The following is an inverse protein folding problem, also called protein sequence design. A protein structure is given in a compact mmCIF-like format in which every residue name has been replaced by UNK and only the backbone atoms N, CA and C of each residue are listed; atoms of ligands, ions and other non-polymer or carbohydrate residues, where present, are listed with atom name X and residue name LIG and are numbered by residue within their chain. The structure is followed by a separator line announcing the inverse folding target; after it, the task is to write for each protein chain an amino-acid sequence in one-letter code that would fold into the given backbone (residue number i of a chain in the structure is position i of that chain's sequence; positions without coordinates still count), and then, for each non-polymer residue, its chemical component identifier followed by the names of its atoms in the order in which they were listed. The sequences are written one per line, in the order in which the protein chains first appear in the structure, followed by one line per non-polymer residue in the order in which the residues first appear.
data_IF_923817036162
#
_entry.id   IF_923817036162
#
_cell.length_a   1.000
_cell.length_b   1.000
_cell.length_c   1.000
_cell.angle_alpha   90.00
_cell.angle_beta   90.00
_cell.angle_gamma   90.00
#
_symmetry.space_group_name_H-M   'P 1'
#
loop_
_entity.id
_entity.type
_entity.pdbx_description
1 polymer ?
#
# COMPACT_ATOMS: atom_id res chain seq x y z
N UNK A 1 -19.31 17.67 -19.48
CA UNK A 1 -18.19 17.95 -18.68
C UNK A 1 -17.42 17.12 -18.22
N UNK A 2 -16.45 16.64 -18.66
CA UNK A 2 -15.46 15.85 -18.07
C UNK A 2 -15.32 15.99 -16.45
N UNK A 3 -15.51 14.99 -15.72
CA UNK A 3 -15.05 15.63 -14.51
C UNK A 3 -13.58 14.95 -13.91
N UNK A 4 -13.10 16.16 -13.16
CA UNK A 4 -11.74 16.25 -12.86
C UNK A 4 -11.28 15.26 -11.42
N UNK A 5 -10.06 14.42 -11.54
CA UNK A 5 -10.21 14.03 -9.79
C UNK A 5 -8.19 14.65 -10.09
N UNK A 6 -8.19 15.23 -8.47
CA UNK A 6 -6.79 15.35 -8.35
C UNK A 6 -6.51 14.29 -7.16
N UNK A 7 -5.17 13.62 -7.74
CA UNK A 7 -4.90 12.17 -6.77
C UNK A 7 -3.36 12.66 -5.93
N UNK A 8 -3.43 12.78 -4.58
CA UNK A 8 -2.22 13.16 -4.24
C UNK A 8 -1.36 12.06 -3.72
N UNK A 9 0.00 11.38 -4.17
CA UNK A 9 -0.13 10.30 -3.95
C UNK A 9 -0.09 9.02 -5.56
N UNK A 10 1.21 8.83 -5.78
CA UNK A 10 1.48 8.01 -6.74
C UNK A 10 2.23 6.28 -6.27
N UNK A 11 1.54 5.98 -4.97
CA UNK A 11 2.08 4.81 -4.83
C UNK A 11 0.40 4.10 -5.48
N UNK A 12 0.87 2.63 -4.68
CA UNK A 12 -0.67 1.52 -5.17
C UNK A 12 -1.68 2.28 -5.64
N UNK A 13 -2.11 2.77 -4.04
CA UNK A 13 -3.32 3.40 -3.84
C UNK A 13 -3.68 4.45 -5.06
N UNK A 14 -2.41 5.36 -5.07
CA UNK A 14 -2.96 6.69 -6.21
C UNK A 14 -2.72 5.94 -7.59
N UNK A 15 -2.01 4.88 -7.94
CA UNK A 15 -2.31 4.55 -9.43
C UNK A 15 -3.62 4.12 -9.95
N UNK A 16 -4.04 2.82 -9.12
CA UNK A 16 -5.14 2.44 -8.80
C UNK A 16 -6.29 2.98 -8.88
N UNK A 17 -6.24 4.53 -8.19
CA UNK A 17 -7.22 5.09 -7.89
C UNK A 17 -7.47 6.23 -9.50
N UNK A 18 -6.16 6.19 -10.06
CA UNK A 18 -5.98 7.25 -11.47
C UNK A 18 -6.75 6.14 -12.57
N UNK A 19 -6.33 4.61 -12.71
CA UNK A 19 -6.86 3.94 -13.87
C UNK A 19 -8.27 3.69 -13.36
N UNK A 20 -8.98 3.47 -12.32
CA UNK A 20 -9.99 3.38 -11.78
C UNK A 20 -11.18 4.62 -11.98
N UNK A 21 -10.51 5.70 -12.22
CA UNK A 21 -11.32 7.31 -12.39
C UNK A 21 -11.38 7.10 -14.04
N UNK A 22 -10.10 6.71 -14.58
CA UNK A 22 -10.01 6.48 -15.71
C UNK A 22 -10.97 6.39 -16.83
N UNK A 23 -11.15 5.12 -16.00
CA UNK A 23 -12.40 3.75 -16.48
C UNK A 23 -13.68 4.40 -16.33
N UNK A 24 -14.09 4.63 -15.03
CA UNK A 24 -15.23 5.47 -15.15
C UNK A 24 -15.42 7.34 -15.82
N UNK A 25 -14.58 7.53 -16.84
CA UNK A 25 -14.89 8.77 -17.60
C UNK A 25 -13.73 9.84 -17.09
N UNK A 26 -13.64 9.76 -15.97
CA UNK A 26 -12.70 10.91 -15.31
C UNK A 26 -11.41 11.59 -15.84
N UNK A 27 -11.06 12.48 -16.02
CA UNK A 27 -9.50 13.21 -15.67
C UNK A 27 -9.13 13.07 -14.90
N UNK A 28 -7.63 12.90 -14.87
CA UNK A 28 -6.84 12.64 -13.25
C UNK A 28 -5.58 13.61 -14.08
N UNK A 29 -5.22 14.02 -12.43
CA UNK A 29 -3.86 15.37 -12.03
C UNK A 29 -3.38 14.01 -10.97
N UNK A 30 -1.93 13.74 -11.41
CA UNK A 30 -1.65 12.79 -10.40
C UNK A 30 0.08 13.52 -9.64
N UNK A 31 -0.02 13.75 -8.61
CA UNK A 31 0.95 14.35 -7.91
C UNK A 31 1.46 13.29 -6.93
N UNK A 32 2.73 13.79 -6.86
CA UNK A 32 3.54 13.09 -5.94
C UNK A 32 4.37 13.84 -5.70
N UNK A 33 5.35 13.74 -4.27
CA UNK A 33 6.75 14.46 -4.16
C UNK A 33 7.89 14.03 -4.73
N UNK A 34 8.03 12.38 -5.14
CA UNK A 34 8.96 11.61 -5.78
C UNK A 34 8.09 11.59 -7.54
N UNK A 35 8.93 11.01 -8.10
CA UNK A 35 8.31 9.66 -8.82
C UNK A 35 8.30 8.58 -8.32
N UNK A 36 7.01 7.91 -9.01
CA UNK A 36 6.51 6.61 -8.67
C UNK A 36 7.30 5.83 -8.63
N UNK A 37 8.41 5.50 -9.07
CA UNK A 37 9.23 4.24 -8.98
C UNK A 37 9.93 4.61 -7.62
N UNK A 38 9.90 6.05 -6.94
CA UNK A 38 10.45 5.75 -5.54
C UNK A 38 9.66 5.61 -4.70
N UNK A 39 8.55 5.54 -4.96
CA UNK A 39 7.11 5.29 -3.82
C UNK A 39 7.59 4.06 -2.80
N UNK A 40 7.27 4.15 -1.35
CA UNK A 40 7.17 3.15 -0.89
C UNK A 40 6.66 1.63 -0.95
N UNK A 41 5.73 1.78 -1.88
CA UNK A 41 4.91 0.59 -2.44
C UNK A 41 6.21 -0.74 -3.01
N UNK A 42 7.21 0.07 -4.02
CA UNK A 42 8.03 -0.71 -4.41
C UNK A 42 9.06 -1.79 -3.72
N UNK A 43 8.83 -1.37 -2.24
CA UNK A 43 10.19 -2.09 -1.24
C UNK A 43 8.89 -2.88 -0.80
N UNK A 44 7.75 -3.30 -1.06
CA UNK A 44 6.82 -4.36 -0.42
C UNK A 44 7.28 -5.53 -1.02
N UNK A 45 7.55 -6.76 0.05
CA UNK A 45 8.40 -7.87 -0.64
C UNK A 45 6.67 -9.06 -0.23
N UNK A 46 6.40 -8.92 0.86
CA UNK A 46 5.15 -10.05 1.02
C UNK A 46 4.35 -10.44 0.00
N UNK A 47 3.51 -9.65 -0.43
CA UNK A 47 2.60 -10.70 -0.93
C UNK A 47 1.35 -9.46 -0.90
N UNK A 48 0.18 -10.25 -1.62
CA UNK A 48 -1.54 -9.76 -1.67
C UNK A 48 -2.07 -10.72 -1.64
N UNK A 49 -2.89 -10.72 -0.16
CA UNK A 49 -4.12 -11.47 0.52
C UNK A 49 -5.24 -11.34 -0.31
N UNK A 50 -5.51 -12.95 -0.60
CA UNK A 50 -7.15 -13.05 -1.85
C UNK A 50 -7.10 -14.48 -1.66
N UNK A 51 -8.38 -15.07 -1.14
CA UNK A 51 -9.44 -16.17 -1.25
C UNK A 51 -9.06 -16.44 -2.52
N UNK A 52 -8.01 -16.91 -3.16
CA UNK A 52 -8.04 -17.74 -4.14
C UNK A 52 -8.34 -19.31 -4.19
N UNK A 53 -8.37 -19.81 -3.54
CA UNK A 53 -8.39 -21.34 -3.24
C UNK A 53 -7.51 -21.70 -3.78
N UNK A 54 -6.45 -21.63 -5.03
CA UNK A 54 -5.75 -22.58 -5.46
C UNK A 54 -4.94 -23.48 -4.87
N UNK A 55 -4.64 -23.53 -3.71
CA UNK A 55 -4.18 -24.77 -3.10
C UNK A 55 -5.20 -25.72 -2.27
N UNK A 56 -6.75 -25.35 -2.78
CA UNK A 56 -7.19 -26.11 -2.31
C UNK A 56 -7.48 -26.82 -0.90
N UNK A 57 -7.23 -25.32 0.03
CA UNK A 57 -7.70 -25.32 1.52
C UNK A 57 -8.72 -24.87 2.01
N UNK A 58 -9.71 -24.92 0.94
CA UNK A 58 -11.29 -24.47 1.37
C UNK A 58 -11.47 -23.10 2.06
N UNK A 59 -10.38 -22.04 1.44
CA UNK A 59 -10.32 -21.00 1.72
C UNK A 59 -11.83 -20.00 0.80
N UNK A 60 -12.28 -19.12 1.33
CA UNK A 60 -13.13 -18.26 0.99
C UNK A 60 -13.07 -16.51 1.40
N UNK A 61 -13.69 -15.66 0.41
CA UNK A 61 -13.54 -14.16 0.94
C UNK A 61 -14.41 -14.10 2.10
N UNK A 62 -15.05 -15.01 2.69
CA UNK A 62 -15.98 -14.53 4.17
C UNK A 62 -14.95 -15.25 5.07
N UNK A 63 -14.45 -16.17 4.93
CA UNK A 63 -13.52 -16.51 5.18
C UNK A 63 -12.61 -15.72 6.11
N UNK A 64 -11.75 -14.77 4.71
CA UNK A 64 -10.67 -13.84 4.70
C UNK A 64 -11.47 -13.11 5.58
N UNK A 65 -12.73 -12.48 5.68
CA UNK A 65 -13.13 -11.43 6.53
C UNK A 65 -13.04 -11.83 7.53
N UNK A 66 -13.67 -12.87 7.93
CA UNK A 66 -13.75 -13.45 9.63
C UNK A 66 -12.46 -13.19 10.22
N UNK A 67 -10.95 -13.94 9.42
CA UNK A 67 -9.86 -13.66 9.59
C UNK A 67 -9.44 -12.07 9.85
N UNK A 68 -9.65 -11.72 9.00
CA UNK A 68 -9.38 -10.30 9.28
C UNK A 68 -9.98 -9.49 10.16
N UNK A 69 -11.32 -9.48 10.81
CA UNK A 69 -12.17 -8.82 11.95
C UNK A 69 -11.32 -9.19 12.89
N UNK A 70 -11.05 -10.46 13.33
CA UNK A 70 -10.79 -11.09 14.58
C UNK A 70 -8.96 -10.68 14.68
N UNK A 71 -8.15 -10.56 13.51
CA UNK A 71 -6.36 -9.56 14.09
C UNK A 71 -6.74 -8.33 13.98
N UNK A 72 -7.92 -7.54 13.53
CA UNK A 72 -7.93 -6.46 13.84
C UNK A 72 -8.80 -5.76 15.02
N UNK A 73 -8.84 -6.93 16.32
CA UNK A 73 -9.40 -6.75 17.54
C UNK A 73 -10.40 -5.65 17.24
N UNK A 74 -11.38 -5.59 17.13
CA UNK A 74 -11.95 -4.88 16.91
C UNK A 74 -12.54 -3.17 16.48
N UNK A 75 -11.11 -3.10 16.08
CA UNK A 75 -10.31 -1.41 15.39
C UNK A 75 -11.25 -1.02 13.49
N UNK A 76 -11.34 -2.53 13.05
CA UNK A 76 -12.07 -2.35 11.81
C UNK A 76 -13.14 -1.69 11.69
N UNK A 77 -13.30 -1.31 10.55
CA UNK A 77 -15.21 -1.13 9.60
C UNK A 77 -15.16 -2.51 9.38
N UNK A 78 -16.26 -3.12 9.57
CA UNK A 78 -16.42 -4.50 8.89
C UNK A 78 -16.98 -3.90 7.66
N UNK A 79 -17.94 -2.88 7.10
CA UNK A 79 -18.17 -2.80 5.81
C UNK A 79 -17.18 -2.87 4.85
N UNK A 80 -16.00 -2.07 5.37
CA UNK A 80 -14.53 -1.96 4.63
C UNK A 80 -13.68 -2.97 4.23
N UNK A 81 -13.95 -3.48 5.65
CA UNK A 81 -13.54 -5.28 5.40
C UNK A 81 -14.06 -5.96 4.48
N UNK A 82 -15.31 -6.20 4.94
CA UNK A 82 -16.53 -6.96 3.85
C UNK A 82 -15.45 -6.42 2.22
N UNK A 83 -16.25 -4.68 1.70
CA UNK A 83 -15.79 -4.95 0.34
C UNK A 83 -14.69 -4.92 -0.11
N UNK A 84 -13.17 -4.86 0.69
CA UNK A 84 -11.89 -5.29 0.40
C UNK A 84 -11.73 -6.82 0.14
N UNK A 85 -12.30 -7.87 1.01
CA UNK A 85 -11.88 -9.08 1.17
C UNK A 85 -12.85 -9.81 -0.49
N UNK A 86 -14.26 -9.34 -0.37
CA UNK A 86 -14.90 -9.82 -1.59
C UNK A 86 -14.20 -9.52 -3.14
N UNK A 87 -13.67 -8.62 -2.76
CA UNK A 87 -12.78 -7.86 -3.99
C UNK A 87 -11.89 -8.37 -4.25
N UNK A 88 -11.05 -8.66 -3.36
CA UNK A 88 -9.51 -9.30 -3.55
C UNK A 88 -9.13 -10.30 -4.54
N UNK A 89 -10.24 -11.50 -4.45
CA UNK A 89 -9.65 -12.35 -5.83
C UNK A 89 -9.64 -11.86 -7.11
N UNK A 90 -10.64 -11.12 -7.53
CA UNK A 90 -10.72 -10.32 -8.87
C UNK A 90 -9.97 -9.72 -8.97
N UNK A 91 -9.06 -8.55 -8.34
CA UNK A 91 -8.01 -7.59 -7.87
C UNK A 91 -6.48 -8.26 -8.64
N UNK A 92 -6.51 -9.63 -7.46
CA UNK A 92 -5.59 -10.34 -7.75
C UNK A 92 -5.46 -10.51 -9.24
N UNK A 93 -6.41 -11.43 -9.66
CA UNK A 93 -6.47 -11.67 -11.08
C UNK A 93 -6.23 -10.88 -12.10
N UNK A 94 -6.86 -9.70 -11.85
CA UNK A 94 -6.69 -8.63 -12.65
C UNK A 94 -5.38 -8.00 -13.01
N UNK A 95 -4.61 -7.40 -11.66
CA UNK A 95 -3.37 -7.28 -11.54
C UNK A 95 -2.27 -8.49 -12.36
N UNK A 96 -2.33 -10.12 -12.13
CA UNK A 96 -1.91 -10.42 -13.10
C UNK A 96 -2.21 -10.59 -14.96
N UNK A 97 -3.53 -10.10 -15.13
CA UNK A 97 -3.75 -9.95 -16.60
C UNK A 97 -3.30 -8.61 -17.04
N UNK A 98 -2.54 -7.84 -15.96
CA UNK A 98 -2.07 -6.69 -16.20
C UNK A 98 -0.50 -6.22 -16.24
N UNK A 99 -0.13 -7.72 -16.09
CA UNK A 99 0.87 -7.69 -16.81
C UNK A 99 2.20 -8.13 -15.20
N UNK A 100 1.33 -7.89 -13.64
CA UNK A 100 2.13 -8.53 -12.51
C UNK A 100 2.98 -10.01 -12.58
N UNK A 101 3.91 -10.10 -12.67
CA UNK A 101 4.66 -11.78 -12.46
C UNK A 101 4.52 -12.01 -11.14
N UNK A 102 3.57 -12.94 -10.95
CA UNK A 102 2.99 -13.48 -9.78
C UNK A 102 3.31 -14.81 -9.66
N UNK A 103 4.06 -15.60 -8.70
CA UNK A 103 4.32 -16.80 -8.81
C UNK A 103 3.28 -17.68 -9.35
N UNK A 104 3.56 -18.90 -10.54
CA UNK A 104 2.28 -19.76 -10.43
C UNK A 104 2.76 -21.42 -10.15
N UNK A 105 2.24 -21.89 -10.34
CA UNK A 105 2.26 -23.55 -10.06
C UNK A 105 2.37 -24.09 -11.10
N UNK A 106 2.86 -25.70 -11.34
CA UNK A 106 2.68 -26.57 -12.07
C UNK A 106 2.19 -26.39 -13.51
N UNK A 107 0.81 -26.19 -13.05
CA UNK A 107 -0.64 -26.21 -13.21
C UNK A 107 -1.07 -24.76 -13.78
N UNK A 108 -0.12 -23.74 -14.11
CA UNK A 108 -0.08 -22.37 -14.59
C UNK A 108 -0.99 -21.54 -13.91
N UNK A 109 -1.62 -21.96 -12.15
CA UNK A 109 -2.24 -21.28 -11.77
C UNK A 109 -1.41 -20.32 -10.34
N UNK A 110 -2.09 -19.49 -9.88
CA UNK A 110 -1.65 -18.35 -9.27
C UNK A 110 -0.72 -19.12 -7.41
N UNK A 111 0.46 -19.37 -7.37
CA UNK A 111 1.11 -19.44 -6.24
C UNK A 111 0.53 -19.07 -4.83
N UNK A 112 0.45 -19.85 -4.23
CA UNK A 112 0.00 -18.95 -2.69
C UNK A 112 0.73 -19.58 -1.38
N UNK A 113 1.29 -18.69 -0.99
CA UNK A 113 2.47 -19.09 0.82
C UNK A 113 0.98 -18.21 1.85
N UNK A 114 1.68 -19.10 2.60
CA UNK A 114 1.30 -18.47 4.23
C UNK A 114 2.14 -17.36 4.50
N UNK A 115 1.59 -16.60 5.22
CA UNK A 115 2.42 -15.29 5.99
C UNK A 115 2.29 -15.76 7.04
N UNK A 116 2.87 -15.22 8.17
CA UNK A 116 3.03 -15.23 9.84
C UNK A 116 1.58 -15.32 10.30
N UNK A 117 0.59 -15.86 10.63
CA UNK A 117 -0.13 -15.78 11.54
C UNK A 117 -1.53 -16.17 10.67
N UNK A 118 -1.35 -16.40 9.53
CA UNK A 118 -2.45 -16.70 8.70
C UNK A 118 -2.88 -18.43 8.70
N UNK A 119 -3.87 -18.80 8.57
CA UNK A 119 -4.33 -20.09 8.77
C UNK A 119 -4.74 -20.42 7.88
N UNK A 120 -4.97 -19.62 6.42
CA UNK A 120 -4.83 -20.66 5.05
C UNK A 120 -4.11 -19.48 4.13
N UNK A 121 -3.15 -20.38 3.13
CA UNK A 121 -2.33 -20.25 1.97
C UNK A 121 -3.19 -18.85 1.32
N UNK A 122 -3.27 -17.71 1.39
CA UNK A 122 -4.31 -16.65 0.36
C UNK A 122 -3.00 -15.65 -0.08
N UNK A 123 -1.91 -15.65 -0.23
CA UNK A 123 -1.24 -14.60 -0.38
C UNK A 123 -0.13 -15.21 -1.40
N UNK A 124 -0.89 -14.46 -2.50
CA UNK A 124 -0.26 -13.98 -4.10
C UNK A 124 1.32 -13.01 -3.77
N UNK A 125 1.86 -13.73 -4.52
CA UNK A 125 3.79 -13.24 -4.35
C UNK A 125 4.32 -13.13 -5.64
N UNK A 126 5.15 -12.21 -5.88
CA UNK A 126 6.21 -12.30 -6.81
C UNK A 126 7.66 -12.59 -6.08
N UNK A 127 8.13 -13.76 -5.89
CA UNK A 127 9.57 -13.86 -5.21
C UNK A 127 9.47 -12.81 -3.51
N UNK A 128 10.35 -11.97 -3.74
CA UNK A 128 10.79 -11.27 -2.53
C UNK A 128 10.34 -9.67 -3.34
N UNK A 129 10.00 -9.91 -4.32
CA UNK A 129 9.71 -8.57 -5.27
C UNK A 129 8.44 -8.37 -5.31
N UNK A 130 7.42 -8.57 -4.16
CA UNK A 130 6.00 -8.33 -5.40
C UNK A 130 5.63 -6.98 -5.15
N UNK A 131 6.30 -6.21 -4.33
CA UNK A 131 5.59 -4.44 -4.42
C UNK A 131 6.23 -3.73 -5.76
N UNK A 132 7.45 -4.01 -6.00
CA UNK A 132 8.32 -3.79 -7.68
C UNK A 132 7.67 -4.59 -8.35
N UNK A 133 6.96 -5.95 -9.02
CA UNK A 133 5.97 -5.95 -9.64
C UNK A 133 4.88 -4.99 -9.95
N UNK A 134 3.75 -5.13 -8.83
CA UNK A 134 3.19 -4.54 -9.14
C UNK A 134 2.99 -2.77 -9.40
N UNK A 135 4.05 -1.94 -8.67
CA UNK A 135 4.46 -0.56 -8.75
C UNK A 135 4.80 -0.80 -10.16
N UNK A 136 5.62 -1.52 -11.40
CA UNK A 136 5.87 -1.62 -12.76
C UNK A 136 4.75 -1.75 -13.36
N UNK A 137 3.86 -2.66 -13.51
CA UNK A 137 2.58 -2.89 -13.95
C UNK A 137 1.31 -1.61 -14.02
N UNK A 138 1.17 -1.39 -12.66
CA UNK A 138 0.63 -0.06 -12.25
C UNK A 138 0.79 1.20 -13.32
N UNK A 139 2.46 1.53 -13.26
CA UNK A 139 3.01 2.48 -13.66
C UNK A 139 2.76 2.76 -15.65
N UNK A 140 3.48 1.27 -16.23
CA UNK A 140 3.41 1.28 -17.31
C UNK A 140 1.89 1.38 -17.54
N UNK A 141 1.31 0.96 -17.01
CA UNK A 141 -0.82 1.04 -17.12
C UNK A 141 -1.21 2.71 -16.99
N UNK A 142 -0.62 3.47 -16.09
CA UNK A 142 -0.70 5.18 -15.92
C UNK A 142 -0.16 5.56 -17.12
N UNK A 143 0.92 5.73 -17.32
CA UNK A 143 2.00 6.07 -18.39
C UNK A 143 1.03 5.55 -20.11
N UNK A 144 0.55 4.61 -20.55
CA UNK A 144 -0.65 4.79 -21.41
C UNK A 144 -1.67 5.73 -21.37
N UNK A 145 -2.03 5.51 -20.04
CA UNK A 145 -3.32 6.73 -20.14
C UNK A 145 -2.71 8.26 -20.18
N UNK A 146 -1.79 8.52 -19.83
CA UNK A 146 -1.39 9.78 -19.96
C UNK A 146 -0.58 10.26 -21.29
N UNK A 147 -0.39 9.10 -22.09
CA UNK A 147 0.14 9.39 -23.63
C UNK A 147 -1.27 9.36 -24.17
N UNK A 148 -2.45 8.76 -23.91
CA UNK A 148 -3.72 8.63 -24.18
C UNK A 148 -4.65 10.26 -23.73
N UNK A 149 -3.49 10.95 -22.67
CA UNK A 149 -4.70 12.01 -22.28
C UNK A 149 -5.37 12.39 -21.35
N UNK A 150 -5.05 11.28 -20.85
CA UNK A 150 -6.43 10.96 -19.71
C UNK A 150 -5.88 11.04 -18.19
N UNK A 151 -4.53 11.28 -17.75
CA UNK A 151 -3.60 11.37 -16.98
C UNK A 151 -2.69 12.27 -17.39
N UNK A 152 -2.42 13.61 -16.44
CA UNK A 152 -1.27 14.06 -16.41
C UNK A 152 -1.06 13.93 -14.84
N UNK A 153 0.87 13.61 -15.28
CA UNK A 153 1.48 13.50 -14.12
C UNK A 153 2.36 14.56 -13.49
N UNK A 154 2.30 14.99 -12.18
CA UNK A 154 3.21 15.79 -11.80
C UNK A 154 3.76 15.61 -10.55
N UNK A 155 4.94 14.56 -11.10
CA UNK A 155 6.32 14.15 -10.14
C UNK A 155 6.97 15.57 -9.76
N UNK A 156 7.62 15.36 -7.99
CA UNK A 156 8.16 16.53 -7.69
C UNK A 156 7.13 17.58 -7.23
N UNK A 157 6.25 17.25 -6.96
CA UNK A 157 5.63 18.79 -6.39
C UNK A 157 4.86 17.91 -4.93
N UNK A 158 4.98 19.04 -4.40
CA UNK A 158 4.30 18.47 -3.05
C UNK A 158 2.64 19.51 -2.76
N UNK A 159 1.82 18.23 -2.25
CA UNK A 159 0.43 18.83 -1.46
C UNK A 159 0.86 19.68 -0.40
N UNK A 160 0.25 21.52 -0.76
CA UNK A 160 0.31 22.18 0.11
C UNK A 160 -1.47 22.54 1.18
N UNK A 161 -2.00 22.47 0.71
CA UNK A 161 -3.23 22.79 1.09
C UNK A 161 -4.52 22.51 -0.05
N UNK A 162 -5.90 22.22 0.65
CA UNK A 162 -7.00 22.10 0.07
C UNK A 162 -7.39 23.36 -0.67
N UNK A 163 -8.39 23.42 -1.21
CA UNK A 163 -9.13 24.53 -1.69
C UNK A 163 -10.78 24.89 -1.49
N UNK A 164 -10.88 25.29 -0.03
CA UNK A 164 -11.82 25.18 0.62
C UNK A 164 -12.67 26.74 0.47
N UNK A 165 -14.34 26.29 0.26
CA UNK A 165 -15.44 27.20 0.37
C UNK A 165 -16.26 26.79 1.19
N UNK A 166 -16.33 27.24 2.26
CA UNK A 166 -17.32 26.74 3.48
C UNK A 166 -16.79 25.05 3.48
N UNK A 167 -17.29 23.91 3.32
CA UNK A 167 -17.31 22.59 3.42
C UNK A 167 -17.20 21.78 2.30
N UNK A 168 -16.89 22.96 1.21
CA UNK A 168 -17.11 22.00 -0.10
C UNK A 168 -15.49 22.20 -0.85
N UNK A 169 -14.94 21.24 -1.26
CA UNK A 169 -13.74 21.01 -1.45
C UNK A 169 -13.36 21.12 -3.47
N UNK A 170 -12.74 22.53 -3.49
CA UNK A 170 -12.54 23.04 -4.90
C UNK A 170 -11.62 22.89 -5.83
N UNK A 171 -10.55 21.61 -5.20
CA UNK A 171 -9.40 21.55 -5.38
C UNK A 171 -8.34 21.88 -4.32
N UNK A 172 -7.07 21.81 -4.88
CA UNK A 172 -6.03 22.28 -3.66
C UNK A 172 -4.40 22.88 -4.53
N UNK A 173 -3.84 23.36 -3.83
CA UNK A 173 -2.23 23.77 -4.29
C UNK A 173 -1.64 23.14 -4.15
N UNK A 174 -0.84 22.82 -5.25
CA UNK A 174 0.36 21.96 -4.85
C UNK A 174 1.66 23.13 -5.22
N UNK A 175 3.16 22.50 -4.66
CA UNK A 175 4.38 23.43 -4.95
C UNK A 175 5.28 22.39 -5.75
N UNK A 176 5.89 22.74 -7.07
CA UNK A 176 7.07 21.91 -7.22
C UNK A 176 8.17 22.55 -6.45
N UNK A 177 9.18 21.24 -6.62
CA UNK A 177 9.91 20.98 -5.08
C UNK A 177 11.48 21.91 -5.90
N UNK A 178 11.13 22.53 -7.50
CA UNK A 178 13.10 22.55 -7.99
C UNK A 178 13.08 24.18 -7.76
N UNK A 179 11.00 24.51 -8.66
CA UNK A 179 11.15 26.47 -9.05
C UNK A 179 10.74 26.65 -7.60
N UNK A 180 10.08 26.09 -6.91
CA UNK A 180 9.40 26.58 -6.01
C UNK A 180 8.00 26.88 -6.20
N UNK A 181 7.48 27.03 -7.20
CA UNK A 181 6.04 27.33 -7.88
C UNK A 181 4.90 26.96 -7.08
N UNK A 182 4.14 27.38 -7.05
CA UNK A 182 2.99 27.51 -6.22
C UNK A 182 1.59 27.18 -7.52
N UNK A 183 1.02 25.68 -7.75
CA UNK A 183 -0.19 25.54 -8.76
C UNK A 183 -1.11 25.11 -8.43
N UNK A 184 -2.59 25.88 -8.66
CA UNK A 184 -3.95 25.71 -7.73
C UNK A 184 -4.14 24.45 -9.55
N UNK A 185 -4.78 23.34 -8.49
CA UNK A 185 -5.51 22.58 -9.39
C UNK A 185 -7.19 22.51 -8.67
N UNK A 186 -7.87 23.46 -10.15
CA UNK A 186 -9.27 23.54 -9.75
C UNK A 186 -9.74 22.01 -9.99
N UNK A 187 -10.72 21.59 -9.28
CA UNK A 187 -11.36 20.02 -9.69
C UNK A 187 -12.54 19.17 -8.90
N UNK A 188 -13.37 18.46 -9.36
CA UNK A 188 -13.99 17.79 -9.34
C UNK A 188 -14.14 17.13 -7.90
N UNK A 189 -12.77 16.62 -7.38
CA UNK A 189 -12.81 16.18 -6.02
C UNK A 189 -10.96 16.09 -5.81
N UNK A 190 -10.45 15.94 -4.83
CA UNK A 190 -9.31 15.29 -4.21
C UNK A 190 -9.30 13.75 -3.70
N UNK A 191 -8.25 13.06 -3.72
CA UNK A 191 -8.12 11.85 -3.41
C UNK A 191 -6.60 11.67 -2.45
N UNK A 192 -6.87 11.64 -2.04
CA UNK A 192 -5.48 11.37 -0.79
C UNK A 192 -4.76 10.08 -0.69
N UNK A 193 -3.56 9.83 -0.85
CA UNK A 193 -3.31 8.44 -0.76
C UNK A 193 -1.83 8.42 -0.92
N UNK A 194 -1.12 9.04 -0.18
CA UNK A 194 -0.31 9.79 0.87
C UNK A 194 1.03 9.03 1.22
N UNK A 195 0.36 7.39 1.61
CA UNK A 195 1.04 6.03 2.39
C UNK A 195 1.07 6.99 3.87
N UNK A 196 1.66 6.12 4.33
CA UNK A 196 1.45 5.90 6.10
C UNK A 196 2.87 7.50 6.61
N UNK A 197 2.90 7.25 7.80
CA UNK A 197 4.14 8.11 8.67
C UNK A 197 5.56 7.31 8.84
N UNK A 198 6.23 7.12 8.26
CA UNK A 198 7.46 6.18 8.50
C UNK A 198 8.86 7.08 8.82
N UNK A 199 8.47 8.43 7.93
CA UNK A 199 9.46 9.20 8.25
C UNK A 199 9.26 9.95 9.25
N UNK A 200 8.73 10.07 10.54
CA UNK A 200 8.40 10.95 11.91
C UNK A 200 8.72 10.14 12.52
N UNK A 201 8.60 9.13 12.86
CA UNK A 201 9.19 8.02 14.41
C UNK A 201 10.56 7.39 14.18
N UNK A 202 11.34 7.83 13.33
CA UNK A 202 12.95 7.40 13.76
C UNK A 202 13.25 6.40 12.70
N UNK A 203 14.24 5.83 12.75
CA UNK A 203 14.30 4.54 12.68
C UNK A 203 13.60 3.67 11.95
N UNK A 204 13.85 3.37 10.57
CA UNK A 204 12.48 2.61 9.84
C UNK A 204 12.94 2.23 8.87
N UNK A 205 12.08 0.71 8.60
CA UNK A 205 12.70 -0.05 6.89
C UNK A 205 11.75 0.96 6.18
N UNK A 206 10.92 2.13 6.08
CA UNK A 206 9.96 1.99 5.33
C UNK A 206 10.06 3.82 4.63
N UNK A 207 10.19 4.40 3.98
CA UNK A 207 10.64 5.08 2.73
C UNK A 207 10.53 6.75 4.06
N UNK A 208 11.62 7.79 3.91
CA UNK A 208 11.49 8.85 4.69
C UNK A 208 11.23 9.84 4.01
N UNK A 209 10.66 9.92 3.19
CA UNK A 209 9.62 10.43 2.23
C UNK A 209 8.00 10.89 2.44
N UNK A 210 7.48 9.58 3.79
CA UNK A 210 6.21 9.78 4.20
C UNK A 210 6.23 10.14 5.86
N UNK A 211 6.90 11.64 5.49
CA UNK A 211 6.46 12.72 6.45
C UNK A 211 5.40 13.12 7.76
N UNK A 212 4.67 12.70 6.84
CA UNK A 212 3.04 12.83 7.47
C UNK A 212 2.64 14.56 7.47
N UNK A 213 3.26 15.05 6.31
CA UNK A 213 2.95 16.48 6.07
C UNK A 213 1.87 17.18 5.64
N UNK A 214 0.99 15.90 4.81
CA UNK A 214 -0.52 16.38 4.52
C UNK A 214 -0.85 15.73 4.68
N UNK A 215 -1.09 14.46 5.92
CA UNK A 215 -1.98 14.32 7.28
C UNK A 215 -2.03 15.18 8.05
N UNK A 216 -0.81 15.73 8.35
CA UNK A 216 -1.27 17.13 9.51
C UNK A 216 -2.09 18.27 9.07
N UNK A 217 -1.07 18.86 7.70
CA UNK A 217 -2.06 19.79 6.90
C UNK A 217 -3.71 19.61 6.92
N UNK A 218 -4.16 18.18 6.59
CA UNK A 218 -5.99 18.25 6.53
C UNK A 218 -6.32 17.50 7.76
N UNK A 219 -5.92 17.60 9.20
CA UNK A 219 -5.66 17.47 10.41
C UNK A 219 -5.76 18.72 10.79
N UNK A 220 -5.37 20.14 10.51
CA UNK A 220 -5.60 21.37 10.67
C UNK A 220 -6.45 22.36 9.86
N UNK A 221 -6.93 21.42 8.56
CA UNK A 221 -8.45 22.11 8.11
C UNK A 221 -9.49 21.21 8.67
N UNK A 222 -9.08 20.68 9.68
CA UNK A 222 -10.65 20.06 10.15
C UNK A 222 -10.80 18.54 9.78
N UNK A 223 -9.96 17.89 9.15
CA UNK A 223 -10.55 16.50 8.12
C UNK A 223 -10.38 15.26 9.52
N UNK A 224 -11.45 15.12 9.46
CA UNK A 224 -11.68 13.61 10.66
C UNK A 224 -10.22 12.83 10.92
N UNK A 225 -9.62 12.24 11.63
CA UNK A 225 -8.62 11.24 11.07
C UNK A 225 -9.08 10.12 12.47
N UNK A 226 -8.66 8.97 11.99
CA UNK A 226 -8.86 7.47 12.65
C UNK A 226 -7.32 7.10 12.72
N UNK A 227 -7.39 6.30 14.14
CA UNK A 227 -6.40 5.32 14.41
C UNK A 227 -4.85 5.98 14.37
N UNK A 228 -4.69 7.40 14.03
CA UNK A 228 -3.47 7.71 14.20
C UNK A 228 -2.39 7.78 15.24
N UNK A 229 -2.91 6.54 16.39
CA UNK A 229 -2.01 5.99 16.94
C UNK A 229 -1.28 4.71 16.48
N UNK A 230 -1.53 4.15 15.64
CA UNK A 230 -1.60 2.32 15.26
C UNK A 230 -0.27 2.95 14.01
N UNK A 231 0.69 2.66 14.36
CA UNK A 231 2.05 2.90 14.04
C UNK A 231 2.40 1.45 14.44
N UNK A 232 2.89 0.88 13.51
CA UNK A 232 3.38 -0.62 13.51
C UNK A 232 5.08 -0.16 12.90
N UNK A 233 6.05 -1.75 13.52
CA UNK A 233 7.13 -1.68 13.62
C UNK A 233 7.21 -2.49 13.23
N UNK A 234 7.69 -3.29 12.16
CA UNK A 234 8.39 -4.18 11.74
C UNK A 234 9.27 -5.48 12.60
N UNK A 235 8.79 -6.37 13.28
CA UNK A 235 9.13 -7.16 14.28
C UNK A 235 10.54 -7.86 14.12
N UNK A 236 10.98 -7.80 12.94
CA UNK A 236 12.29 -8.46 12.28
C UNK A 236 13.00 -7.49 11.38
N UNK A 237 14.22 -7.03 11.50
CA UNK A 237 14.98 -6.11 11.15
C UNK A 237 16.67 -6.04 11.30
N UNK A 238 16.89 -5.96 10.41
CA UNK A 238 18.70 -5.71 10.58
C UNK A 238 19.30 -4.21 10.26
N UNK A 239 20.02 -4.02 10.87
CA UNK A 239 20.87 -2.75 10.88
C UNK A 239 22.30 -3.50 10.01
N UNK A 240 22.17 -2.68 9.05
CA UNK A 240 23.69 -2.70 7.62
C UNK A 240 23.79 -1.25 7.93
N UNK A 241 24.92 -0.73 8.91
CA UNK A 241 25.16 0.48 8.05
C UNK A 241 24.64 1.24 8.42
N UNK A 242 24.15 2.22 7.71
CA UNK A 242 22.73 3.46 8.18
C UNK A 242 21.82 3.01 7.65
N UNK A 243 21.17 1.74 7.01
CA UNK A 243 19.71 1.69 6.47
C UNK A 243 19.61 0.21 7.44
N UNK A 244 17.99 0.40 7.70
CA UNK A 244 17.19 -1.08 8.53
C UNK A 244 16.70 -1.47 7.56
N UNK A 245 17.18 -2.74 7.54
CA UNK A 245 16.43 -3.62 6.69
C UNK A 245 15.65 -4.76 7.08
N UNK A 246 14.37 -5.05 6.05
CA UNK A 246 13.50 -5.71 6.88
C UNK A 246 14.01 -7.01 6.41
N UNK A 247 13.52 -8.23 7.28
CA UNK A 247 13.62 -9.38 7.23
C UNK A 247 12.19 -10.30 7.06
N UNK A 248 11.64 -10.52 5.84
CA UNK A 248 10.38 -10.92 5.27
C UNK A 248 9.93 -12.00 6.35
N UNK A 249 8.63 -11.40 7.10
CA UNK A 249 7.65 -12.72 7.76
C UNK A 249 7.45 -13.78 7.16
N UNK A 250 7.86 -13.86 5.57
CA UNK A 250 7.84 -15.48 4.69
C UNK A 250 8.66 -16.27 5.43
N UNK A 251 9.95 -15.98 6.24
CA UNK A 251 10.35 -16.59 6.88
C UNK A 251 10.31 -17.51 7.71
N UNK A 252 9.17 -16.77 8.66
CA UNK A 252 8.48 -17.37 9.55
C UNK A 252 7.32 -18.01 9.20
N UNK A 253 6.76 -17.49 8.16
CA UNK A 253 5.77 -18.46 7.21
C UNK A 253 6.09 -19.80 6.73
N UNK A 254 7.12 -20.00 6.61
CA UNK A 254 8.19 -21.17 6.56
C UNK A 254 8.98 -21.83 7.48
N UNK A 255 8.60 -21.61 8.80
CA UNK A 255 9.18 -22.50 10.01
C UNK A 255 10.29 -21.63 10.60
N UNK A 256 10.75 -20.17 9.83
CA UNK A 256 12.36 -19.98 10.61
C UNK A 256 11.64 -19.42 11.97
N UNK A 257 12.50 -19.53 13.03
CA UNK A 257 12.51 -19.79 13.96
C UNK A 257 12.89 -18.42 15.01
N UNK A 258 12.85 -17.06 15.51
CA UNK A 258 14.07 -16.34 15.96
C UNK A 258 14.49 -16.84 17.48
N UNK A 259 15.86 -16.83 17.78
CA UNK A 259 16.14 -17.11 19.16
C UNK A 259 17.30 -16.26 18.89
N UNK A 260 17.63 -16.05 20.63
CA UNK A 260 19.12 -15.53 21.41
C UNK A 260 19.78 -16.36 21.28
N UNK A 261 20.84 -16.54 21.97
CA UNK A 261 22.48 -17.05 22.35
C UNK A 261 22.41 -16.94 23.96
N UNK A 262 22.12 -17.57 24.23
CA UNK A 262 22.28 -17.83 25.74
C UNK A 262 23.54 -18.51 26.81
N UNK A 263 24.08 -18.27 27.28
CA UNK A 263 25.72 -19.24 26.94
C UNK A 263 25.94 -20.17 26.28
N UNK A 264 25.98 -19.56 24.71
CA UNK A 264 25.93 -20.36 23.71
C UNK A 264 25.30 -21.11 22.72
N UNK A 265 24.33 -21.04 23.59
CA UNK A 265 22.99 -22.11 23.25
C UNK A 265 21.86 -21.21 23.06
N UNK A 266 21.18 -21.52 21.87
CA UNK A 266 19.63 -20.97 21.36
C UNK A 266 18.91 -21.14 22.26
N UNK A 267 18.03 -19.91 22.74
CA UNK A 267 17.58 -19.54 23.56
C UNK A 267 16.47 -18.99 22.75
N UNK A 268 14.95 -19.15 22.79
CA UNK A 268 13.95 -19.00 22.60
C UNK A 268 13.12 -17.92 23.19
N UNK A 269 12.90 -17.08 23.33
CA UNK A 269 12.14 -15.95 24.48
C UNK A 269 10.70 -16.10 23.61
N UNK A 270 9.76 -15.75 24.84
CA UNK A 270 8.25 -15.69 24.69
C UNK A 270 8.24 -13.80 24.01
N UNK A 271 9.31 -13.20 24.11
CA UNK A 271 9.24 -12.11 23.53
C UNK A 271 9.29 -12.37 22.31
N UNK A 272 9.80 -13.04 21.93
CA UNK A 272 10.28 -13.18 20.19
C UNK A 272 9.35 -14.35 19.87
N UNK A 273 8.46 -15.05 19.94
CA UNK A 273 7.24 -15.94 19.93
C UNK A 273 6.19 -14.74 19.33
N UNK A 274 6.47 -14.09 17.63
CA UNK A 274 5.41 -13.31 17.21
C UNK A 274 4.51 -14.42 16.74
N UNK A 275 4.06 -15.48 17.12
CA UNK A 275 3.18 -16.44 16.72
C UNK A 275 1.46 -15.96 17.34
N UNK A 276 0.79 -15.30 16.65
CA UNK A 276 -0.74 -14.81 17.62
C UNK A 276 -0.84 -16.41 18.41
N UNK A 277 -1.02 -16.55 19.68
CA UNK A 277 -1.97 -17.54 19.71
C UNK A 277 -3.21 -17.66 19.58
#
# INVERSE_FOLDING_TARGET
MKHTLVIVGAGLAGLSAALTAVKNGWTVKLVSSLASERAQSVMAEGGINAALNTKGEEDSPEQHYTDTLTAACGLADPNAVWGMTQAASELVRSLHHLGVQFNVTDDDELDLRNFGGQKKKRTAFAQSDTGKQLMTALIDAVRREESAGTVERFPHHKFRTLLLSGNICGGCTVQDTYTGELLRFVCDAVLIATGGLHGLFGDTTGSLANTGEVTAELFRLGVPMANLEMIQYHPTTVELGEKRMLLSEAARGEGGRLFALRNGKPWLSLIHISEPT
#
